data_IF_291854674964
#
_entry.id   IF_291854674964
#
_cell.length_a   1.000
_cell.length_b   1.000
_cell.length_c   1.000
_cell.angle_alpha   90.00
_cell.angle_beta   90.00
_cell.angle_gamma   90.00
#
_symmetry.space_group_name_H-M   'P 1'
#
loop_
_entity.id
_entity.type
_entity.pdbx_description
1 polymer ?
#
# COMPACT_ATOMS: atom_id res chain seq x y z
N UNK A 1 -6.98 0.68 -14.06
CA UNK A 1 -5.88 0.85 -13.53
C UNK A 1 -5.78 0.35 -12.27
N UNK A 2 -5.29 -0.64 -11.45
CA UNK A 2 -4.80 -0.97 -10.23
C UNK A 2 -3.64 -0.66 -9.38
N UNK A 3 -3.24 -0.43 -8.29
CA UNK A 3 -1.97 -0.34 -7.69
C UNK A 3 -1.22 -2.13 -8.15
N UNK A 4 -1.31 -2.76 -7.92
CA UNK A 4 -0.81 -4.26 -8.98
C UNK A 4 -0.67 -4.17 -10.08
N UNK A 5 -1.60 -3.48 -10.93
CA UNK A 5 -0.85 -2.98 -12.35
C UNK A 5 0.25 -2.15 -12.44
N UNK A 6 0.05 -1.33 -11.93
CA UNK A 6 1.49 0.14 -11.69
C UNK A 6 2.40 -1.04 -11.13
N UNK A 7 2.62 -1.92 -10.01
CA UNK A 7 3.67 -2.78 -9.48
C UNK A 7 4.36 -3.21 -10.62
N UNK A 8 3.76 -3.93 -11.27
CA UNK A 8 3.93 -4.51 -12.90
C UNK A 8 4.30 -3.66 -14.04
N UNK A 9 3.91 -2.58 -13.98
CA UNK A 9 4.16 -1.59 -15.43
C UNK A 9 6.17 -0.63 -14.80
N UNK A 10 6.41 -0.42 -13.86
CA UNK A 10 7.16 0.15 -12.97
C UNK A 10 8.73 -0.74 -12.63
N UNK A 11 8.09 -2.25 -13.06
CA UNK A 11 9.16 -3.47 -12.52
C UNK A 11 9.33 -3.22 -11.06
N UNK A 12 8.57 -3.07 -9.91
CA UNK A 12 9.34 -2.64 -8.24
C UNK A 12 8.30 -3.44 -7.80
N UNK A 13 8.97 -3.70 -6.50
CA UNK A 13 8.01 -3.90 -5.46
C UNK A 13 7.52 -3.04 -4.18
N UNK A 14 7.97 -1.87 -4.31
CA UNK A 14 8.06 -1.29 -3.60
C UNK A 14 6.82 -0.39 -3.74
N UNK A 15 5.87 -0.66 -2.88
CA UNK A 15 4.27 -0.41 -2.78
C UNK A 15 3.90 1.19 -2.51
N UNK A 16 4.99 2.07 -2.11
CA UNK A 16 5.14 3.57 -2.04
C UNK A 16 5.32 4.26 -3.30
N UNK A 17 6.16 3.58 -4.11
CA UNK A 17 6.57 4.25 -5.41
C UNK A 17 5.33 3.94 -6.08
N UNK A 18 4.37 2.94 -6.41
CA UNK A 18 3.77 2.47 -6.90
C UNK A 18 2.12 3.59 -7.00
N UNK A 19 1.93 3.35 -4.84
CA UNK A 19 0.97 4.12 -4.63
C UNK A 19 1.25 5.87 -5.49
N UNK A 20 2.42 6.47 -5.30
CA UNK A 20 2.82 7.80 -5.65
C UNK A 20 2.45 7.74 -7.17
N UNK A 21 3.30 7.17 -7.78
CA UNK A 21 2.97 6.90 -9.61
C UNK A 21 1.57 6.72 -9.87
N UNK A 22 0.90 5.80 -9.50
CA UNK A 22 -0.61 5.93 -9.57
C UNK A 22 -1.58 7.18 -8.90
N UNK A 23 -1.63 7.39 -7.78
CA UNK A 23 -2.36 8.38 -8.08
C UNK A 23 -1.31 9.80 -9.05
N UNK A 24 -0.51 9.98 -9.53
CA UNK A 24 0.13 10.94 -10.25
C UNK A 24 -0.90 10.79 -11.49
N UNK A 25 -0.36 9.48 -11.92
CA UNK A 25 -1.36 9.30 -13.56
C UNK A 25 -3.01 9.14 -13.12
N UNK A 26 -4.00 8.92 -12.46
CA UNK A 26 -4.97 9.53 -12.20
C UNK A 26 -5.57 10.59 -12.18
N UNK A 27 -4.30 11.84 -11.54
CA UNK A 27 -4.38 13.41 -11.38
C UNK A 27 -4.82 14.28 -12.96
N UNK A 28 -3.22 13.36 -13.51
CA UNK A 28 -3.14 13.49 -14.86
C UNK A 28 -4.42 13.29 -15.33
N UNK A 29 -5.25 12.29 -15.83
CA UNK A 29 -6.47 11.70 -16.49
C UNK A 29 -7.44 12.56 -16.15
N UNK A 30 -7.40 12.89 -14.65
CA UNK A 30 -8.42 13.81 -14.07
C UNK A 30 -8.11 14.91 -14.98
N UNK A 31 -7.49 15.74 -14.72
CA UNK A 31 -6.76 16.86 -15.53
C UNK A 31 -6.63 16.78 -16.81
N UNK A 32 -6.99 15.81 -18.11
CA UNK A 32 -7.19 15.51 -19.28
C UNK A 32 -9.01 15.01 -19.80
N UNK A 33 -9.70 15.63 -18.44
CA UNK A 33 -10.87 15.10 -18.43
C UNK A 33 -11.60 16.35 -18.91
N UNK A 34 -12.83 16.58 -19.14
CA UNK A 34 -13.63 18.00 -19.47
C UNK A 34 -13.95 18.62 -17.75
N UNK A 35 -13.83 19.83 -17.72
CA UNK A 35 -14.47 20.41 -16.51
C UNK A 35 -15.57 19.76 -15.44
N UNK A 36 -16.70 19.53 -16.31
CA UNK A 36 -17.17 18.58 -15.85
C UNK A 36 -17.14 17.36 -14.69
N UNK A 37 -15.93 16.99 -15.22
CA UNK A 37 -15.71 15.44 -14.67
C UNK A 37 -14.12 15.72 -13.89
N UNK A 38 -13.83 16.77 -13.86
CA UNK A 38 -12.80 17.32 -12.59
C UNK A 38 -12.51 17.34 -11.58
N UNK A 39 -13.80 16.35 -10.73
CA UNK A 39 -14.22 16.56 -9.25
C UNK A 39 -13.44 15.87 -8.67
N UNK A 40 -13.08 16.33 -7.73
CA UNK A 40 -12.23 15.60 -6.43
C UNK A 40 -12.62 14.50 -5.92
N UNK A 41 -13.72 14.13 -6.03
CA UNK A 41 -14.57 13.11 -5.15
C UNK A 41 -14.72 11.94 -6.66
N UNK A 42 -14.71 12.34 -7.60
CA UNK A 42 -14.47 11.49 -8.70
C UNK A 42 -13.17 10.59 -8.48
N UNK A 43 -11.94 11.76 -8.56
CA UNK A 43 -10.69 10.99 -8.03
C UNK A 43 -10.47 10.62 -7.31
N UNK A 44 -11.15 10.73 -5.97
CA UNK A 44 -11.01 10.18 -4.09
C UNK A 44 -11.76 8.14 -4.67
N UNK A 45 -13.01 8.44 -5.49
CA UNK A 45 -13.22 7.09 -5.33
C UNK A 45 -12.55 6.21 -6.79
N UNK A 46 -11.93 6.80 -7.44
CA UNK A 46 -10.84 5.72 -8.25
C UNK A 46 -9.26 5.82 -7.51
N UNK A 47 -9.12 6.27 -6.80
CA UNK A 47 -7.96 5.92 -5.85
C UNK A 47 -8.21 5.12 -4.87
N UNK A 48 -9.86 4.76 -4.36
CA UNK A 48 -10.38 3.40 -3.68
C UNK A 48 -10.19 2.33 -4.35
N UNK A 49 -10.67 2.74 -5.60
CA UNK A 49 -11.05 1.22 -6.13
C UNK A 49 -9.59 0.64 -7.07
N UNK A 50 -8.88 1.37 -7.41
CA UNK A 50 -7.30 1.06 -7.92
C UNK A 50 -6.96 0.41 -6.51
N UNK A 51 -6.67 1.06 -5.43
CA UNK A 51 -6.07 0.36 -4.21
C UNK A 51 -6.55 -1.08 -3.42
N UNK A 52 -7.66 -0.79 -3.63
CA UNK A 52 -8.71 -2.04 -2.99
C UNK A 52 -8.18 -3.49 -3.19
N UNK A 53 -7.63 -3.84 -4.20
CA UNK A 53 -7.12 -5.04 -4.67
C UNK A 53 -5.93 -5.72 -3.81
N UNK A 54 -4.80 -4.43 -3.03
CA UNK A 54 -3.63 -5.00 -2.88
C UNK A 54 -4.21 -5.01 -1.13
N UNK A 55 -3.33 -6.06 -0.30
CA UNK A 55 -3.37 -6.21 1.41
C UNK A 55 -2.79 -5.18 1.80
N UNK A 56 -1.95 -4.24 1.24
CA UNK A 56 -1.74 -2.90 2.06
C UNK A 56 -2.70 -1.88 2.40
N UNK A 57 -3.47 -1.83 1.29
CA UNK A 57 -4.89 -0.60 1.20
C UNK A 57 -6.06 -1.01 2.43
N UNK A 58 -5.61 -2.49 2.60
CA UNK A 58 -7.14 -3.23 3.55
C UNK A 58 -6.65 -3.48 4.80
N UNK A 59 -5.33 -3.24 5.18
CA UNK A 59 -4.92 -3.17 6.20
C UNK A 59 -5.02 -1.67 7.51
N UNK A 60 -6.04 -2.21 9.24
CA UNK A 60 -6.11 -1.27 10.02
C UNK A 60 -7.84 -0.73 9.16
N UNK A 61 -7.93 0.41 10.08
CA UNK A 61 -9.66 0.83 9.78
C UNK A 61 -9.71 1.58 8.18
N UNK A 62 -11.19 1.35 8.27
CA UNK A 62 -11.58 1.31 7.06
C UNK A 62 -11.64 2.98 6.98
N UNK A 63 -11.28 3.15 5.62
CA UNK A 63 -11.03 4.58 4.71
C UNK A 63 -12.87 5.46 5.24
N UNK A 64 -13.18 6.64 5.65
CA UNK A 64 -14.11 7.62 5.85
C UNK A 64 -14.16 7.82 4.57
N UNK A 65 -15.47 8.14 3.95
CA UNK A 65 -15.89 8.00 2.73
C UNK A 65 -16.46 9.50 2.46
N UNK A 66 -15.76 10.60 3.55
CA UNK A 66 -15.76 12.19 3.12
C UNK A 66 -14.49 12.98 3.23
N UNK A 67 -13.54 11.92 3.26
CA UNK A 67 -12.00 12.44 3.43
C UNK A 67 -11.64 13.26 1.92
N UNK A 68 -10.68 14.26 1.99
CA UNK A 68 -10.32 15.33 0.88
C UNK A 68 -9.05 13.86 0.15
N UNK A 69 -9.00 14.26 -1.07
CA UNK A 69 -7.47 13.32 -1.76
C UNK A 69 -6.69 13.34 -0.98
N UNK A 70 -5.92 14.68 -0.27
CA UNK A 70 -5.22 14.29 0.64
C UNK A 70 -4.81 13.60 1.65
N UNK A 71 -6.00 13.65 2.75
CA UNK A 71 -6.11 13.21 3.87
C UNK A 71 -5.73 11.27 2.96
N UNK A 72 -6.68 11.23 2.12
CA UNK A 72 -6.94 9.58 1.62
C UNK A 72 -5.49 8.96 1.65
N UNK A 73 -4.72 9.87 0.56
CA UNK A 73 -3.19 9.85 0.22
C UNK A 73 -2.29 9.73 1.62
N UNK A 74 -2.18 10.60 2.30
CA UNK A 74 -2.08 10.14 3.98
C UNK A 74 -1.96 8.93 4.31
N UNK A 75 -3.73 8.37 4.72
CA UNK A 75 -3.79 7.17 5.27
C UNK A 75 -3.17 5.84 4.63
N UNK A 76 -3.42 6.33 3.07
CA UNK A 76 -2.95 4.89 2.26
C UNK A 76 -1.28 5.13 2.48
N UNK A 77 -0.37 6.04 2.88
CA UNK A 77 0.64 6.24 3.34
C UNK A 77 1.07 5.16 4.45
N UNK A 78 0.45 5.97 5.33
CA UNK A 78 0.29 5.23 6.51
C UNK A 78 -0.09 3.62 6.47
N UNK A 79 -1.35 3.60 6.39
CA UNK A 79 -1.12 1.87 5.92
C UNK A 79 -0.34 0.94 5.26
N UNK A 80 0.53 1.70 4.08
CA UNK A 80 1.44 0.68 3.14
C UNK A 80 2.64 0.67 4.42
N UNK A 81 2.89 1.99 5.20
CA UNK A 81 4.20 1.85 6.09
C UNK A 81 3.97 0.64 7.61
N UNK A 82 2.13 0.71 8.16
CA UNK A 82 1.74 0.01 8.92
C UNK A 82 2.13 -1.78 8.29
N UNK A 83 1.71 -1.63 6.99
CA UNK A 83 2.06 -3.22 6.11
C UNK A 83 3.44 -3.65 6.19
N UNK A 84 4.05 -2.61 5.80
CA UNK A 84 5.86 -2.99 5.55
C UNK A 84 6.26 -3.33 6.88
N UNK A 85 6.10 -2.47 7.97
CA UNK A 85 6.11 -2.69 9.45
C UNK A 85 6.05 -4.48 9.67
N UNK A 86 4.60 -4.78 9.26
CA UNK A 86 3.88 -5.87 9.89
C UNK A 86 4.84 -7.39 9.09
N UNK A 87 5.39 -7.22 7.81
CA UNK A 87 5.83 -7.75 7.22
C UNK A 87 7.25 -7.48 7.56
N UNK A 88 7.98 -7.18 7.81
CA UNK A 88 8.98 -7.06 8.43
C UNK A 88 9.16 -7.78 9.72
N UNK A 89 8.63 -7.28 11.10
CA UNK A 89 8.15 -8.13 12.14
C UNK A 89 7.81 -9.68 12.05
N UNK A 90 7.10 -10.29 10.80
CA UNK A 90 6.85 -11.31 10.77
C UNK A 90 8.59 -12.17 10.16
N UNK A 91 9.05 -11.65 9.53
CA UNK A 91 10.36 -11.86 8.84
C UNK A 91 11.24 -12.27 10.06
N UNK A 92 11.46 -10.91 11.07
CA UNK A 92 12.22 -11.07 11.69
C UNK A 92 11.79 -12.57 13.10
N UNK A 93 9.99 -12.41 13.44
CA UNK A 93 9.89 -13.48 14.35
C UNK A 93 10.14 -14.98 13.59
N UNK A 94 10.37 -15.41 11.94
CA UNK A 94 10.47 -16.35 11.32
C UNK A 94 12.53 -16.90 11.40
N UNK A 95 13.05 -15.45 11.53
CA UNK A 95 14.43 -15.88 11.89
C UNK A 95 14.94 -16.38 13.13
N UNK A 96 14.31 -15.48 14.47
CA UNK A 96 14.49 -15.95 15.84
C UNK A 96 14.16 -17.23 15.98
N UNK A 97 13.48 -17.61 15.25
CA UNK A 97 12.83 -19.42 15.84
C UNK A 97 13.69 -20.03 15.32
N UNK A 98 14.92 -20.00 14.13
CA UNK A 98 15.43 -20.85 13.72
C UNK A 98 16.93 -20.76 14.91
N UNK A 99 17.19 -19.72 15.22
CA UNK A 99 18.20 -19.91 15.96
C UNK A 99 17.79 -20.23 17.53
N UNK A 100 16.99 -19.87 17.54
CA UNK A 100 16.71 -20.91 19.41
C UNK A 100 16.63 -22.49 18.80
N UNK A 101 16.58 -22.77 17.35
CA UNK A 101 16.57 -24.38 17.61
C UNK A 101 18.15 -24.89 17.48
N UNK A 102 18.90 -24.11 16.88
CA UNK A 102 20.31 -24.38 16.78
C UNK A 102 21.13 -24.39 18.40
N UNK A 103 20.60 -23.79 18.92
CA UNK A 103 20.96 -23.72 20.71
C UNK A 103 20.94 -24.31 21.58
N UNK A 104 19.91 -25.40 21.39
CA UNK A 104 19.30 -26.36 22.49
C UNK A 104 19.74 -28.03 22.25
N UNK A 105 20.91 -28.21 21.13
CA UNK A 105 21.56 -29.20 20.40
C UNK A 105 22.84 -29.32 21.21
N UNK A 106 23.54 -28.29 21.90
CA UNK A 106 25.01 -27.82 22.35
C UNK A 106 24.86 -27.80 24.14
N UNK A 107 24.14 -28.83 24.64
CA UNK A 107 24.30 -29.37 26.08
C UNK A 107 24.18 -30.68 26.63
N UNK A 108 24.87 -31.53 25.75
CA UNK A 108 24.85 -32.88 26.27
C UNK A 108 25.70 -33.74 25.65
N UNK A 109 27.26 -33.46 26.44
CA UNK A 109 27.93 -34.83 26.84
C UNK A 109 29.03 -34.51 27.71
#
# INVERSE_FOLDING_TARGET
MSLNTVLKEIESSDVEIALNTLITHLHHIQMSLSPEFQSDKSLFAKILQACRPHPSCSISCPIVVDDTVAKLTNRLRSKIATWKSLQNSAIEQYNEHNDSEAKVHFHRS
#
